data_IF_366279741615
#
_entry.id   IF_366279741615
#
_cell.length_a   1.000
_cell.length_b   1.000
_cell.length_c   1.000
_cell.angle_alpha   90.00
_cell.angle_beta   90.00
_cell.angle_gamma   90.00
#
_symmetry.space_group_name_H-M   'P 1'
#
loop_
_entity.id
_entity.type
_entity.pdbx_description
1 polymer ?
#
# COMPACT_ATOMS: atom_id res chain seq x y z
N UNK A 1 42.43 52.44 -71.29
CA UNK A 1 43.47 52.75 -69.57
C UNK A 1 43.01 51.83 -68.62
N UNK A 2 42.65 50.74 -68.52
CA UNK A 2 44.42 49.76 -68.30
C UNK A 2 44.61 50.75 -67.18
N UNK A 3 44.71 50.04 -66.17
CA UNK A 3 45.65 49.74 -64.62
C UNK A 3 45.17 48.75 -63.79
N UNK A 4 45.77 47.50 -64.04
CA UNK A 4 46.28 45.99 -63.32
C UNK A 4 46.87 46.35 -62.43
N UNK A 5 46.80 45.17 -61.42
CA UNK A 5 47.64 44.55 -60.62
C UNK A 5 48.73 45.11 -59.28
N UNK A 6 48.84 44.43 -58.42
CA UNK A 6 48.75 42.91 -58.37
C UNK A 6 49.23 42.80 -56.59
N UNK A 7 48.69 41.66 -56.50
CA UNK A 7 48.48 40.41 -55.52
C UNK A 7 50.12 40.78 -54.12
N UNK A 8 50.32 40.64 -52.86
CA UNK A 8 50.80 39.42 -52.00
C UNK A 8 50.29 39.07 -50.65
N UNK A 9 50.37 37.72 -51.31
CA UNK A 9 49.98 36.22 -49.90
C UNK A 9 50.48 36.37 -48.60
N UNK A 10 49.62 36.28 -47.67
CA UNK A 10 50.16 36.26 -46.49
C UNK A 10 48.76 34.93 -45.75
N UNK A 11 50.01 34.12 -45.42
CA UNK A 11 49.71 32.38 -45.32
C UNK A 11 48.34 32.20 -44.16
N UNK A 12 47.60 32.06 -44.42
CA UNK A 12 46.90 30.85 -43.22
C UNK A 12 47.44 30.13 -41.90
N UNK A 13 47.63 29.81 -41.06
CA UNK A 13 47.86 28.99 -39.84
C UNK A 13 46.37 28.99 -39.23
N UNK A 14 45.56 28.06 -39.13
CA UNK A 14 44.52 27.78 -37.97
C UNK A 14 45.03 26.98 -37.86
N UNK A 15 45.09 26.32 -36.16
CA UNK A 15 45.02 26.15 -34.86
C UNK A 15 44.26 25.48 -34.84
N UNK A 16 43.21 24.73 -35.23
CA UNK A 16 42.03 24.17 -34.44
C UNK A 16 41.93 23.36 -33.27
N UNK A 17 41.80 24.25 -32.20
CA UNK A 17 41.52 23.51 -31.16
C UNK A 17 40.33 22.43 -30.47
N UNK A 18 40.37 21.84 -31.04
CA UNK A 18 39.25 20.74 -30.43
C UNK A 18 38.94 20.55 -29.15
N UNK A 19 37.78 21.34 -28.36
CA UNK A 19 37.43 21.32 -27.30
C UNK A 19 36.12 19.71 -27.11
N UNK A 20 37.07 18.98 -26.54
CA UNK A 20 35.37 17.98 -26.48
C UNK A 20 34.53 18.13 -25.52
N UNK A 21 33.66 18.27 -25.79
CA UNK A 21 32.20 18.17 -25.22
C UNK A 21 31.79 16.77 -24.55
N UNK A 22 32.04 16.47 -23.93
CA UNK A 22 31.73 15.58 -23.03
C UNK A 22 30.08 15.62 -22.33
N UNK A 23 29.09 14.82 -23.51
CA UNK A 23 27.94 14.55 -23.37
C UNK A 23 27.64 14.27 -22.12
N UNK A 24 26.95 14.64 -20.98
CA UNK A 24 26.62 14.09 -20.22
C UNK A 24 24.85 12.89 -20.70
N UNK A 25 25.07 12.49 -20.61
CA UNK A 25 24.25 11.43 -21.05
C UNK A 25 22.92 11.23 -19.39
N UNK A 26 21.62 11.42 -19.56
CA UNK A 26 21.06 11.66 -18.29
C UNK A 26 20.59 9.75 -18.27
N UNK A 27 21.04 9.39 -17.67
CA UNK A 27 20.88 7.78 -17.04
C UNK A 27 19.47 7.97 -16.78
N UNK A 28 18.63 7.43 -16.98
CA UNK A 28 16.86 7.55 -17.22
C UNK A 28 16.96 5.97 -16.31
N UNK A 29 16.65 6.56 -14.80
CA UNK A 29 16.63 5.45 -13.95
C UNK A 29 15.34 4.64 -14.85
N UNK A 30 15.41 3.58 -15.13
CA UNK A 30 14.56 2.14 -15.74
C UNK A 30 13.74 2.28 -13.88
N UNK A 31 12.41 2.13 -14.05
CA UNK A 31 11.12 1.95 -13.44
C UNK A 31 11.26 0.47 -13.45
N UNK A 32 11.59 -0.08 -12.60
CA UNK A 32 11.59 -1.78 -12.11
C UNK A 32 10.37 -2.19 -12.03
N UNK A 33 9.74 -3.09 -13.20
CA UNK A 33 8.50 -3.47 -13.20
C UNK A 33 8.20 -3.97 -11.90
N UNK A 34 7.09 -3.56 -10.91
CA UNK A 34 7.12 -4.15 -9.42
C UNK A 34 6.64 -5.40 -9.72
N UNK A 35 7.87 -6.06 -8.79
CA UNK A 35 8.04 -7.55 -8.36
C UNK A 35 6.50 -8.18 -8.20
N UNK A 36 6.06 -8.92 -8.30
CA UNK A 36 5.02 -9.62 -8.44
C UNK A 36 4.79 -10.43 -6.71
N UNK A 37 4.15 -10.03 -5.85
CA UNK A 37 4.67 -10.42 -4.06
C UNK A 37 4.61 -11.93 -4.71
N UNK A 38 4.44 -12.77 -3.31
CA UNK A 38 5.02 -14.36 -3.17
C UNK A 38 3.44 -14.65 -2.35
N UNK A 39 2.86 -15.51 -2.28
CA UNK A 39 1.62 -15.59 -1.84
C UNK A 39 1.69 -16.88 -0.89
N UNK A 40 1.57 -16.58 0.28
CA UNK A 40 2.01 -17.98 1.57
C UNK A 40 0.92 -18.66 1.88
N UNK A 41 -0.38 -17.67 2.17
CA UNK A 41 -1.46 -18.17 2.54
C UNK A 41 -1.42 -18.78 4.36
N UNK A 42 0.08 -18.24 5.01
CA UNK A 42 0.12 -18.48 6.21
C UNK A 42 -0.53 -18.26 7.46
N UNK A 43 -1.31 -16.84 6.96
CA UNK A 43 -2.14 -16.36 8.20
C UNK A 43 -3.78 -16.47 8.05
N UNK A 44 -3.92 -17.62 6.94
CA UNK A 44 -5.10 -17.85 7.09
C UNK A 44 -5.67 -18.38 8.24
N UNK A 45 -6.95 -17.58 8.52
CA UNK A 45 -7.68 -17.67 9.81
C UNK A 45 -8.30 -19.85 9.65
N UNK A 46 -8.28 -20.15 11.28
CA UNK A 46 -9.10 -21.22 10.74
C UNK A 46 -10.53 -20.66 10.39
N UNK A 47 -11.48 -22.05 9.65
CA UNK A 47 -12.50 -21.91 8.87
C UNK A 47 -13.42 -22.84 10.14
N UNK A 48 -15.06 -22.80 10.12
CA UNK A 48 -14.97 -22.81 11.38
C UNK A 48 -15.69 -24.36 11.03
N UNK A 49 -15.76 -25.00 12.17
CA UNK A 49 -16.22 -26.18 12.34
C UNK A 49 -17.38 -26.49 11.32
N UNK A 50 -17.29 -27.90 10.43
CA UNK A 50 -18.29 -28.37 9.87
C UNK A 50 -18.46 -27.62 8.09
N UNK A 51 -17.31 -26.54 7.95
CA UNK A 51 -16.84 -26.42 6.30
C UNK A 51 -16.25 -26.68 5.76
N UNK A 52 -16.94 -27.19 5.11
CA UNK A 52 -16.27 -27.73 3.52
C UNK A 52 -14.50 -27.28 3.18
N UNK A 53 -13.86 -27.73 3.08
CA UNK A 53 -12.38 -27.19 3.34
C UNK A 53 -12.08 -27.01 1.39
N UNK A 54 -13.04 -27.29 0.74
CA UNK A 54 -13.11 -27.08 -0.97
C UNK A 54 -13.95 -26.36 -0.93
N UNK A 55 -14.91 -25.79 -0.48
CA UNK A 55 -15.62 -24.59 -0.62
C UNK A 55 -15.47 -23.42 0.19
N UNK A 56 -13.96 -23.43 1.25
CA UNK A 56 -14.04 -22.29 1.69
C UNK A 56 -12.25 -21.77 1.10
N UNK A 57 -12.04 -20.54 0.85
CA UNK A 57 -11.00 -20.00 0.13
C UNK A 57 -10.50 -19.15 1.24
N UNK A 58 -9.41 -19.07 0.79
CA UNK A 58 -8.13 -18.49 1.79
C UNK A 58 -7.95 -17.13 0.65
N UNK A 59 -7.93 -15.92 0.83
CA UNK A 59 -7.75 -14.66 0.26
C UNK A 59 -6.73 -13.83 1.02
N UNK A 60 -5.87 -13.57 0.45
CA UNK A 60 -4.27 -12.87 0.64
C UNK A 60 -4.61 -11.86 -0.55
N UNK A 61 -3.97 -10.55 0.07
CA UNK A 61 -4.32 -9.56 -0.42
C UNK A 61 -2.76 -9.08 -0.04
N UNK A 62 -1.71 -8.68 -1.28
CA UNK A 62 -0.53 -7.51 -0.83
C UNK A 62 -0.91 -6.31 -1.47
N UNK A 63 -0.97 -5.17 -0.63
CA UNK A 63 -1.31 -3.77 -0.94
C UNK A 63 -0.18 -2.90 -1.16
N UNK A 64 0.46 -2.16 -1.69
CA UNK A 64 1.59 -1.38 -1.71
C UNK A 64 1.07 0.62 -2.11
N UNK A 65 1.24 1.07 -1.88
CA UNK A 65 0.65 2.82 -2.53
C UNK A 65 0.98 3.69 -1.02
N UNK A 66 0.28 4.68 -1.12
CA UNK A 66 0.20 5.77 -0.13
C UNK A 66 -0.65 5.81 0.59
N UNK A 67 -0.57 6.61 1.89
CA UNK A 67 -2.05 6.82 2.70
C UNK A 67 -1.85 8.37 3.29
N UNK A 68 -2.84 9.41 3.17
CA UNK A 68 -2.46 10.50 3.87
C UNK A 68 -3.36 10.95 4.94
N UNK A 69 -2.50 10.71 6.23
CA UNK A 69 -2.55 11.24 7.61
C UNK A 69 -2.39 12.59 7.71
N UNK A 70 -3.13 13.24 7.61
CA UNK A 70 -3.64 14.52 7.72
C UNK A 70 -2.64 15.01 6.35
N UNK A 71 -1.42 16.16 6.86
CA UNK A 71 -0.51 16.67 6.38
C UNK A 71 0.52 15.74 6.17
N UNK A 72 0.70 14.51 6.63
CA UNK A 72 1.91 13.42 6.32
C UNK A 72 1.46 12.64 5.50
N UNK A 73 1.91 12.83 4.19
CA UNK A 73 1.77 11.22 3.30
C UNK A 73 2.96 9.72 3.93
N UNK A 74 2.33 8.75 3.65
CA UNK A 74 2.94 8.09 4.44
C UNK A 74 3.14 6.49 3.40
N UNK A 75 4.12 6.48 2.69
CA UNK A 75 4.15 4.79 1.73
C UNK A 75 3.47 3.70 2.77
N UNK A 76 2.90 2.70 2.36
CA UNK A 76 2.14 1.99 3.19
C UNK A 76 2.63 0.26 2.06
N UNK A 77 2.96 -0.36 3.06
CA UNK A 77 2.84 -1.81 1.98
C UNK A 77 2.37 -2.75 3.56
N UNK A 78 1.22 -3.00 3.10
CA UNK A 78 0.32 -4.44 3.79
C UNK A 78 0.01 -5.48 3.13
N UNK A 79 -0.11 -6.52 4.32
CA UNK A 79 -0.82 -7.89 3.64
C UNK A 79 -2.07 -8.54 4.91
N UNK A 80 -3.02 -8.51 3.88
CA UNK A 80 -4.33 -8.96 4.63
C UNK A 80 -4.51 -10.07 4.05
N UNK A 81 -5.32 -11.33 4.97
CA UNK A 81 -5.57 -12.60 4.81
C UNK A 81 -6.89 -12.80 5.52
N UNK A 82 -8.21 -13.34 4.50
CA UNK A 82 -9.28 -13.56 5.04
C UNK A 82 -9.85 -14.91 4.43
N UNK A 83 -10.44 -15.59 5.26
CA UNK A 83 -11.51 -16.95 4.77
C UNK A 83 -12.48 -16.88 4.44
N UNK A 84 -13.24 -16.92 3.13
CA UNK A 84 -14.46 -16.69 2.83
C UNK A 84 -14.96 -18.12 2.40
N UNK A 85 -16.11 -18.38 2.84
CA UNK A 85 -16.87 -19.60 2.55
C UNK A 85 -18.72 -19.39 2.91
N UNK A 86 -19.22 -20.40 2.62
CA UNK A 86 -20.35 -20.48 3.58
C UNK A 86 -20.39 -21.96 4.19
N UNK A 87 -21.78 -22.16 5.27
CA UNK A 87 -21.97 -22.88 5.80
C UNK A 87 -22.82 -23.79 5.55
N UNK A 88 -23.09 -24.99 4.86
CA UNK A 88 -24.19 -26.35 4.70
C UNK A 88 -25.28 -25.59 4.89
N UNK A 89 -25.60 -24.84 6.03
CA UNK A 89 -26.92 -24.34 6.36
C UNK A 89 -27.64 -23.14 6.76
N UNK A 90 -26.49 -22.14 6.07
CA UNK A 90 -26.43 -20.84 6.25
C UNK A 90 -26.01 -19.69 4.89
N UNK A 91 -27.51 -19.71 3.83
CA UNK A 91 -27.32 -19.13 2.64
C UNK A 91 -25.81 -17.74 2.81
N UNK A 92 -25.77 -16.75 3.88
CA UNK A 92 -24.82 -15.86 3.60
C UNK A 92 -23.70 -16.37 3.34
N UNK A 93 -22.81 -15.65 2.48
CA UNK A 93 -21.39 -15.55 2.53
C UNK A 93 -20.49 -15.00 4.07
N UNK A 94 -19.61 -15.62 5.03
CA UNK A 94 -19.02 -15.18 5.92
C UNK A 94 -17.45 -15.07 5.56
N UNK A 95 -17.51 -13.99 6.19
CA UNK A 95 -15.78 -13.52 6.03
C UNK A 95 -15.40 -13.51 7.22
N UNK A 96 -14.26 -13.81 7.60
CA UNK A 96 -13.41 -14.33 8.47
C UNK A 96 -11.94 -13.33 8.57
N UNK A 97 -11.90 -12.61 9.67
CA UNK A 97 -10.41 -11.97 9.46
C UNK A 97 -9.46 -12.74 9.58
N UNK A 98 -7.89 -13.01 9.41
CA UNK A 98 -6.99 -13.63 9.64
C UNK A 98 -6.30 -13.10 9.99
N UNK A 99 -5.36 -12.13 9.56
CA UNK A 99 -4.19 -11.03 10.06
C UNK A 99 -3.93 -10.34 8.98
N UNK A 100 -3.67 -8.69 9.78
CA UNK A 100 -3.10 -7.54 8.41
C UNK A 100 -1.39 -8.12 9.33
N UNK A 101 -0.69 -7.70 7.89
CA UNK A 101 0.73 -7.38 8.49
C UNK A 101 1.03 -6.47 7.73
N UNK A 102 1.92 -5.36 8.61
CA UNK A 102 2.38 -4.24 8.21
C UNK A 102 3.79 -4.02 8.57
N UNK A 103 4.44 -3.57 8.32
CA UNK A 103 5.99 -3.04 8.81
C UNK A 103 5.98 -1.27 9.03
N UNK A 104 6.31 -0.95 10.16
CA UNK A 104 6.26 0.21 10.20
C UNK A 104 7.19 1.04 10.15
N UNK A 105 6.68 2.14 9.26
CA UNK A 105 7.46 3.20 8.32
C UNK A 105 7.79 4.35 9.20
N UNK A 106 9.26 4.68 8.62
CA UNK A 106 9.74 6.06 9.46
C UNK A 106 8.78 7.57 9.20
N UNK A 107 8.64 7.93 10.26
CA UNK A 107 7.85 9.66 9.66
C UNK A 107 9.34 10.61 9.32
N UNK A 108 9.31 11.32 8.42
CA UNK A 108 10.26 12.10 7.82
C UNK A 108 10.14 13.36 9.12
N UNK A 109 11.42 13.41 9.33
CA UNK A 109 12.09 14.63 10.82
C UNK A 109 12.67 14.06 11.80
N UNK A 110 12.83 15.62 12.81
CA UNK A 110 13.58 15.44 14.00
C UNK A 110 13.51 14.58 14.58
N UNK A 111 12.01 13.93 14.96
CA UNK A 111 11.55 12.93 15.62
C UNK A 111 11.42 11.17 15.25
N UNK A 112 12.11 10.72 15.98
CA UNK A 112 12.25 9.35 15.17
C UNK A 112 10.64 8.48 15.52
N UNK A 113 9.86 8.92 15.22
CA UNK A 113 8.39 8.82 15.12
C UNK A 113 8.47 7.85 13.60
N UNK A 114 8.05 6.21 13.84
CA UNK A 114 7.45 5.43 13.19
C UNK A 114 5.85 5.15 13.58
N UNK A 115 5.26 5.04 11.69
CA UNK A 115 3.64 4.80 12.32
C UNK A 115 3.46 3.08 11.55
N UNK A 116 2.21 1.98 11.74
CA UNK A 116 2.40 0.97 11.44
C UNK A 116 0.65 1.07 11.49
N UNK A 117 -0.17 0.42 9.95
CA UNK A 117 -1.51 0.23 10.31
C UNK A 117 -1.43 -0.69 11.36
N UNK A 118 -2.81 -0.90 11.94
CA UNK A 118 -3.45 -1.64 12.79
C UNK A 118 -4.95 -1.85 12.28
N UNK A 119 -5.12 -3.33 12.43
CA UNK A 119 -6.79 -3.95 12.52
C UNK A 119 -8.01 -2.71 13.58
N UNK A 120 -8.58 -2.16 12.72
CA UNK A 120 -9.37 -1.89 14.35
C UNK A 120 -10.66 -2.38 13.99
N UNK A 121 -10.76 -3.88 14.02
CA UNK A 121 -11.92 -4.50 14.19
C UNK A 121 -12.92 -4.58 13.24
N UNK A 122 -12.84 -4.05 11.98
CA UNK A 122 -14.25 -4.08 10.74
C UNK A 122 -13.62 -4.52 9.70
N UNK A 123 -13.57 -5.23 8.57
CA UNK A 123 -13.85 -5.78 7.65
C UNK A 123 -14.74 -6.09 6.75
N UNK A 124 -15.53 -5.22 5.56
CA UNK A 124 -16.63 -5.82 4.80
C UNK A 124 -16.43 -5.79 3.16
N UNK A 125 -17.35 -6.32 2.27
CA UNK A 125 -16.98 -6.10 1.26
C UNK A 125 -18.51 -6.16 0.68
N UNK A 126 -18.43 -4.82 -0.19
CA UNK A 126 -19.46 -4.27 -0.95
C UNK A 126 -19.69 -4.41 -2.61
N UNK A 127 -20.07 -5.57 -2.52
CA UNK A 127 -20.87 -5.77 -4.24
C UNK A 127 -21.82 -4.72 -4.64
N UNK A 128 -21.47 -4.35 -5.66
CA UNK A 128 -22.08 -3.41 -7.07
C UNK A 128 -21.13 -2.74 -7.51
N UNK A 129 -21.66 -1.60 -8.41
CA UNK A 129 -20.82 -0.54 -8.81
C UNK A 129 -21.40 0.81 -7.72
N UNK A 130 -19.98 1.18 -7.65
CA UNK A 130 -18.67 0.60 -7.40
C UNK A 130 -18.18 -0.01 -6.53
N UNK A 131 -17.40 -1.37 -6.82
CA UNK A 131 -16.92 -2.29 -5.62
C UNK A 131 -16.08 -1.64 -4.54
N UNK A 132 -16.37 -1.89 -3.38
CA UNK A 132 -15.64 -1.92 -2.47
C UNK A 132 -15.04 -2.39 -1.40
N UNK A 133 -13.78 -2.25 -0.61
CA UNK A 133 -13.66 -3.04 0.29
C UNK A 133 -13.73 -1.76 1.46
N UNK A 134 -14.51 -1.98 2.63
CA UNK A 134 -14.65 -1.09 3.85
C UNK A 134 -13.37 -2.11 5.14
N UNK A 135 -12.43 -1.33 5.46
CA UNK A 135 -11.31 -1.86 6.36
C UNK A 135 -11.21 -0.47 7.21
N UNK A 136 -11.73 -1.33 8.71
CA UNK A 136 -11.21 -0.24 9.71
C UNK A 136 -10.13 -0.26 10.36
N UNK A 137 -9.05 1.00 10.06
CA UNK A 137 -8.06 1.41 10.81
C UNK A 137 -7.46 1.44 11.64
N UNK A 138 -6.51 1.70 12.28
CA UNK A 138 -5.25 3.03 13.75
C UNK A 138 -4.36 2.78 12.77
N UNK A 139 -3.48 3.76 13.49
CA UNK A 139 -2.40 3.85 12.79
C UNK A 139 -1.75 3.54 14.39
N UNK A 140 -0.76 3.11 14.70
CA UNK A 140 -0.08 3.21 15.67
C UNK A 140 1.29 3.41 16.04
N UNK A 141 1.25 4.87 16.59
CA UNK A 141 2.37 5.40 16.30
C UNK A 141 3.78 5.68 17.89
N UNK A 142 4.65 5.11 17.12
CA UNK A 142 5.92 4.67 18.39
C UNK A 142 6.94 6.03 18.01
N UNK A 143 7.63 6.04 19.36
CA UNK A 143 8.97 7.13 19.24
C UNK A 143 9.48 6.65 20.96
N UNK A 144 10.65 7.57 21.21
CA UNK A 144 10.95 7.41 22.42
C UNK A 144 10.14 8.30 23.55
N UNK A 145 9.13 9.05 22.64
CA UNK A 145 8.63 10.29 24.12
C UNK A 145 7.01 10.29 24.05
N UNK A 146 6.87 9.17 23.44
CA UNK A 146 5.69 8.68 23.02
C UNK A 146 4.81 7.62 23.78
N UNK A 147 4.16 7.66 24.22
CA UNK A 147 3.26 6.13 25.08
C UNK A 147 2.96 5.07 24.20
N UNK A 148 3.13 4.06 25.09
CA UNK A 148 3.31 2.85 24.29
C UNK A 148 1.30 2.39 23.20
N UNK A 149 0.79 3.01 23.81
CA UNK A 149 -0.53 3.08 23.44
C UNK A 149 -1.37 3.71 22.47
N UNK A 150 -0.09 4.86 22.39
CA UNK A 150 -0.25 6.17 21.00
C UNK A 150 -0.82 5.34 19.92
N UNK A 151 -1.69 5.53 19.38
CA UNK A 151 -2.63 5.85 17.63
C UNK A 151 -3.39 6.83 17.44
N UNK A 152 -3.63 6.85 15.68
CA UNK A 152 -4.01 7.69 15.75
C UNK A 152 -5.88 6.85 15.46
N UNK A 153 -6.96 7.76 15.03
CA UNK A 153 -8.11 6.47 15.41
C UNK A 153 -7.74 5.24 17.22
N UNK A 154 -8.85 4.63 16.90
CA UNK A 154 -9.36 3.36 18.01
C UNK A 154 -9.89 2.47 17.35
N UNK A 155 -10.24 1.55 17.79
CA UNK A 155 -11.18 0.80 17.78
C UNK A 155 -12.90 0.70 17.41
N UNK A 156 -13.20 2.43 18.22
CA UNK A 156 -14.24 3.14 18.41
C UNK A 156 -14.26 3.86 17.51
N UNK A 157 -13.23 4.41 17.45
CA UNK A 157 -13.24 6.13 16.05
C UNK A 157 -12.21 5.56 15.12
N UNK A 158 -12.44 4.75 14.27
CA UNK A 158 -11.39 4.00 13.38
C UNK A 158 -11.52 5.26 12.36
N UNK A 159 -10.46 4.74 11.39
CA UNK A 159 -9.83 5.36 10.37
C UNK A 159 -10.69 4.54 9.24
N UNK A 160 -12.10 4.90 8.77
CA UNK A 160 -13.02 3.95 8.23
C UNK A 160 -12.28 4.13 6.57
N UNK A 161 -11.89 3.30 6.31
CA UNK A 161 -10.85 3.16 4.62
C UNK A 161 -12.17 2.45 3.86
N UNK A 162 -13.03 3.36 2.59
CA UNK A 162 -13.66 3.01 2.08
C UNK A 162 -13.29 2.61 0.66
N UNK A 163 -12.22 1.60 0.52
CA UNK A 163 -11.49 1.15 -0.69
C UNK A 163 -12.81 1.19 -1.77
N UNK A 164 -12.63 2.16 -2.92
CA UNK A 164 -13.21 1.47 -4.14
C UNK A 164 -12.23 1.36 -5.04
N UNK A 165 -12.42 -0.07 -5.81
CA UNK A 165 -11.79 -0.51 -6.75
C UNK A 165 -11.91 -0.20 -8.08
N UNK A 166 -10.77 0.59 -8.53
CA UNK A 166 -10.89 0.90 -9.68
C UNK A 166 -9.72 1.43 -10.72
N UNK A 167 -10.70 1.33 -11.88
CA UNK A 167 -10.56 0.11 -13.06
C UNK A 167 -10.61 -1.30 -13.32
N UNK A 168 -9.92 -2.25 -14.36
CA UNK A 168 -9.70 -3.87 -14.60
C UNK A 168 -9.21 -4.05 -13.66
N UNK A 169 -9.83 -5.02 -13.35
CA UNK A 169 -8.61 -6.82 -12.70
C UNK A 169 -7.72 -7.41 -13.08
N UNK A 170 -6.68 -6.83 -13.57
CA UNK A 170 -5.57 -7.43 -14.44
C UNK A 170 -4.91 -8.53 -14.32
N UNK A 171 -5.09 -10.01 -14.66
CA UNK A 171 -4.52 -10.84 -14.31
C UNK A 171 -2.97 -10.82 -14.86
N UNK A 172 -2.19 -10.78 -13.49
CA UNK A 172 -0.60 -10.84 -13.58
C UNK A 172 0.21 -12.58 -14.10
N UNK A 173 -0.45 -13.28 -13.28
CA UNK A 173 -0.28 -15.19 -13.55
C UNK A 173 -1.70 -15.59 -13.47
N UNK A 174 -1.18 -16.19 -14.08
CA UNK A 174 -2.24 -17.40 -14.23
C UNK A 174 -2.75 -18.81 -13.06
N UNK A 175 -1.31 -19.25 -12.74
CA UNK A 175 -0.97 -20.50 -12.02
C UNK A 175 0.17 -19.95 -11.24
N UNK A 176 -0.25 -20.11 -9.83
CA UNK A 176 -1.60 -19.40 -8.78
C UNK A 176 -2.29 -18.02 -9.63
N UNK A 177 -3.15 -17.94 -9.75
CA UNK A 177 -3.89 -16.93 -10.41
C UNK A 177 -3.32 -15.90 -9.40
N UNK A 178 -3.28 -14.56 -9.93
CA UNK A 178 -2.66 -13.23 -9.44
C UNK A 178 -2.87 -12.26 -9.99
N UNK A 179 -4.39 -11.23 -9.37
CA UNK A 179 -4.90 -10.46 -9.84
C UNK A 179 -4.53 -9.02 -9.73
N UNK A 180 -4.07 -8.21 -10.32
CA UNK A 180 -3.28 -6.74 -9.60
C UNK A 180 -4.41 -5.87 -10.10
N UNK A 181 -4.91 -4.27 -9.07
CA UNK A 181 -6.01 -3.52 -9.02
C UNK A 181 -5.30 -2.59 -8.16
N UNK A 182 -6.17 -1.47 -8.80
CA UNK A 182 -6.02 0.11 -7.86
C UNK A 182 -7.09 -0.19 -6.77
N UNK A 183 -7.28 0.40 -5.51
CA UNK A 183 -7.97 0.87 -4.69
C UNK A 183 -7.73 1.96 -4.46
N UNK A 184 -8.51 2.97 -4.27
CA UNK A 184 -8.46 4.44 -3.95
C UNK A 184 -9.65 4.62 -2.81
N UNK A 185 -9.28 5.69 -2.22
CA UNK A 185 -10.27 6.38 -1.11
C UNK A 185 -10.40 8.15 -0.94
N UNK A 186 -10.63 9.15 -1.51
CA UNK A 186 -10.74 10.46 -2.04
C UNK A 186 -11.06 10.79 -0.76
N UNK A 187 -12.06 10.03 0.24
CA UNK A 187 -12.95 10.72 1.34
C UNK A 187 -12.45 10.51 2.29
N UNK A 188 -10.92 9.85 2.76
CA UNK A 188 -10.87 9.86 4.06
C UNK A 188 -11.11 10.83 4.74
N UNK A 189 -11.61 9.87 5.69
CA UNK A 189 -11.41 10.85 7.19
C UNK A 189 -10.10 10.45 8.38
N UNK A 190 -9.25 11.44 8.77
CA UNK A 190 -8.15 10.94 9.77
C UNK A 190 -9.00 11.88 11.08
N UNK A 191 -9.13 10.84 12.32
CA UNK A 191 -9.52 11.26 13.49
C UNK A 191 -8.40 12.16 14.18
N UNK A 192 -8.44 12.38 15.49
CA UNK A 192 -7.04 12.34 16.37
C UNK A 192 -6.36 11.36 16.31
N UNK A 193 -5.02 11.57 17.21
CA UNK A 193 -4.46 10.70 18.25
C UNK A 193 -5.41 10.38 19.41
N UNK A 194 -4.72 9.28 20.25
CA UNK A 194 -5.34 8.54 21.15
C UNK A 194 -4.37 7.96 21.86
N UNK A 195 -4.19 8.12 23.32
CA UNK A 195 -3.68 6.98 24.65
C UNK A 195 -1.68 7.51 24.27
N UNK A 196 -1.83 8.89 23.66
CA UNK A 196 -0.28 9.53 23.58
C UNK A 196 0.56 9.82 24.48
N UNK A 197 -0.13 10.19 25.83
CA UNK A 197 -0.07 10.47 27.30
C UNK A 197 0.07 12.20 26.97
N UNK A 198 1.33 13.13 27.35
CA UNK A 198 1.26 14.66 27.57
C UNK A 198 1.88 15.13 26.27
N UNK A 199 1.81 14.15 25.20
CA UNK A 199 2.23 14.72 24.07
C UNK A 199 1.64 14.00 22.99
N UNK A 200 -0.10 13.83 23.24
CA UNK A 200 -1.11 13.57 22.57
C UNK A 200 -1.12 15.19 21.39
N UNK A 201 -1.37 16.47 22.18
CA UNK A 201 -1.34 17.67 21.31
C UNK A 201 -0.44 17.83 20.31
N UNK A 202 1.00 17.40 20.41
CA UNK A 202 2.13 17.64 19.67
C UNK A 202 2.23 16.38 18.48
N UNK A 203 1.58 15.30 18.66
CA UNK A 203 1.47 14.13 17.66
C UNK A 203 0.20 15.19 16.96
N UNK A 204 -0.62 15.02 17.77
CA UNK A 204 -2.34 15.67 16.71
C UNK A 204 -1.47 17.03 15.61
N UNK A 205 -0.74 17.81 16.10
CA UNK A 205 0.11 19.13 15.58
C UNK A 205 0.93 18.33 14.35
N UNK A 206 1.54 17.44 14.80
CA UNK A 206 2.59 16.96 13.73
C UNK A 206 2.16 16.44 12.52
N UNK A 207 0.85 15.75 13.11
CA UNK A 207 -0.07 14.77 11.99
C UNK A 207 -1.51 15.91 10.94
N UNK A 208 -1.42 17.07 11.76
CA UNK A 208 -2.19 17.85 11.40
C UNK A 208 -3.64 17.44 11.57
N UNK A 209 -3.89 16.16 12.80
CA UNK A 209 -5.44 15.83 13.10
C UNK A 209 -6.57 17.31 14.15
N UNK A 210 -7.44 16.57 14.05
CA UNK A 210 -7.97 15.44 12.80
C UNK A 210 -8.53 16.23 11.81
N UNK A 211 -8.30 15.50 10.26
CA UNK A 211 -7.75 15.83 8.96
C UNK A 211 -8.86 15.30 7.64
N UNK A 212 -9.24 15.19 6.84
CA UNK A 212 -9.08 14.83 5.38
C UNK A 212 -8.11 14.05 5.22
N UNK A 213 -7.77 13.08 4.75
CA UNK A 213 -6.49 12.00 4.02
C UNK A 213 -7.04 11.71 2.45
N UNK A 214 -6.35 10.99 2.34
CA UNK A 214 -6.40 10.18 0.70
C UNK A 214 -6.37 8.81 0.91
N UNK A 215 -6.32 7.44 0.23
CA UNK A 215 -5.70 6.44 0.23
C UNK A 215 -5.44 6.26 -1.32
N UNK A 216 -4.53 5.50 -1.79
CA UNK A 216 -4.11 5.14 -3.00
C UNK A 216 -2.87 3.86 -2.72
N UNK A 217 -3.70 3.01 -3.30
CA UNK A 217 -3.33 1.69 -3.97
C UNK A 217 -3.20 0.54 -5.12
N UNK A 218 -1.91 0.41 -4.91
CA UNK A 218 -1.92 -0.69 -6.00
C UNK A 218 -1.87 -2.30 -5.40
N UNK A 219 -3.18 -2.88 -5.47
CA UNK A 219 -3.26 -4.53 -4.96
C UNK A 219 -2.86 -5.30 -5.69
N UNK A 220 -2.52 -6.35 -4.80
CA UNK A 220 -2.18 -7.86 -5.72
C UNK A 220 -2.78 -8.70 -4.54
N UNK A 221 -3.60 -9.58 -5.82
CA UNK A 221 -4.85 -10.96 -4.79
C UNK A 221 -4.44 -12.19 -5.12
N UNK A 222 -4.64 -12.93 -4.11
CA UNK A 222 -4.48 -14.47 -5.15
C UNK A 222 -5.53 -15.06 -3.60
N UNK A 223 -5.85 -16.20 -4.00
CA UNK A 223 -6.69 -16.89 -3.02
C UNK A 223 -6.36 -18.50 -3.49
N UNK A 224 -6.39 -19.65 -2.23
CA UNK A 224 -6.69 -20.58 -2.13
C UNK A 224 -7.85 -21.24 -1.45
N UNK A 225 -8.33 -22.40 -1.97
CA UNK A 225 -9.32 -23.22 -1.30
C UNK A 225 -8.83 -23.89 -0.16
N UNK A 226 -9.06 -24.55 0.43
CA UNK A 226 -8.49 -24.59 2.26
C UNK A 226 -8.05 -26.08 1.92
N UNK A 227 -8.10 -26.80 1.36
CA UNK A 227 -7.74 -28.14 0.79
C UNK A 227 -6.10 -28.22 0.54
N UNK A 228 -5.99 -26.78 -0.17
CA UNK A 228 -4.74 -26.50 -0.66
C UNK A 228 -3.58 -25.68 -0.30
N UNK A 229 -4.03 -24.99 1.26
CA UNK A 229 -3.28 -24.28 1.66
C UNK A 229 -2.68 -24.60 2.90
N UNK A 230 -2.93 -26.21 3.16
CA UNK A 230 -2.09 -26.41 4.71
C UNK A 230 -2.51 -25.87 6.30
N UNK A 231 -3.57 -25.03 5.41
CA UNK A 231 -4.18 -24.41 6.91
C UNK A 231 -4.80 -24.94 8.07
N UNK A 232 -4.70 -24.64 9.21
CA UNK A 232 -5.41 -25.20 10.29
C UNK A 232 -6.54 -25.32 10.45
N UNK A 233 -7.59 -26.52 10.71
CA UNK A 233 -8.81 -26.53 10.66
C UNK A 233 -9.24 -26.37 11.91
N UNK A 234 -10.80 -26.46 12.23
CA UNK A 234 -11.22 -26.61 13.74
C UNK A 234 -11.64 -27.65 14.02
N UNK A 235 -10.67 -28.60 14.31
CA UNK A 235 -11.01 -29.90 15.07
C UNK A 235 -12.13 -29.43 15.98
N UNK A 236 -13.08 -30.51 16.05
CA UNK A 236 -13.83 -30.30 17.16
C UNK A 236 -13.34 -31.74 18.23
N UNK A 237 -13.48 -31.13 19.09
CA UNK A 237 -13.11 -31.79 20.55
C UNK A 237 -14.16 -33.09 20.74
#
# INVERSE_FOLDING_TARGET
MDMTMPFRKISLVVACAVMGAAAVVPTSAVAASPEVPIFAFDDCPAIPAGADPTRWRCEEMHASGTIRLGTVTVPIALKTTHAEGRLPDDPQTRFIFGALRADPVRIPGRSAITVAPEYAGHIDFVAGPPMAEILHLRYRVRGRHVAGNCAIGTTTDPIVVVGEIVGERVPVQEEPLVLRFAVVDDDLAVPVSYGCGAFGGLVDRRFGLPSDGELALTVYFSVRTYDRTGAKRHERP
#
